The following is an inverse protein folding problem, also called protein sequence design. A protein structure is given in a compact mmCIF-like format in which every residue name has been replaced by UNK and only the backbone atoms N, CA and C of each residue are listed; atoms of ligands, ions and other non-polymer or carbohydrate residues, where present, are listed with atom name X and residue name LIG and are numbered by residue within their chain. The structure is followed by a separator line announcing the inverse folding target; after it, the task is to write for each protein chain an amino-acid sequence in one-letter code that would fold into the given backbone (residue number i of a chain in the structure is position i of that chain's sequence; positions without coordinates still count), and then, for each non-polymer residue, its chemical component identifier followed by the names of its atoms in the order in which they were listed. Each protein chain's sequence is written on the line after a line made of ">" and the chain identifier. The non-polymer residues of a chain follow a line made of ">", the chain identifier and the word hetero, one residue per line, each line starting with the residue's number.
data_IF_731903697629
#
_entry.id   IF_731903697629
#
_cell.length_a   1.000
_cell.length_b   1.000
_cell.length_c   1.000
_cell.angle_alpha   90.00
_cell.angle_beta   90.00
_cell.angle_gamma   90.00
#
_symmetry.space_group_name_H-M   'P 1'
#
loop_
_entity.id
_entity.type
_entity.pdbx_description
1 polymer ?
#
# COMPACT_ATOMS: atom_id res chain seq x y z
N UNK A 1 -25.53 8.19 -11.93
CA UNK A 1 -24.39 8.13 -10.63
C UNK A 1 -23.11 7.23 -11.17
N UNK A 2 -22.50 7.37 -11.01
CA UNK A 2 -20.64 6.41 -10.98
C UNK A 2 -20.55 4.96 -10.15
N UNK A 3 -20.38 4.23 -11.21
CA UNK A 3 -19.95 2.97 -10.23
C UNK A 3 -18.55 2.72 -9.89
N UNK A 4 -17.82 2.75 -9.02
CA UNK A 4 -16.56 2.84 -8.66
C UNK A 4 -15.87 1.68 -8.50
N UNK A 5 -15.30 0.14 -9.02
CA UNK A 5 -14.94 -0.41 -8.49
C UNK A 5 -14.21 -0.16 -7.86
N UNK A 6 -13.56 -0.95 -6.54
CA UNK A 6 -12.51 -1.15 -5.10
C UNK A 6 -12.38 -2.52 -5.36
N UNK A 7 -11.15 -2.78 -5.38
CA UNK A 7 -10.19 -4.44 -5.73
C UNK A 7 -10.32 -4.56 -4.12
N UNK A 8 -10.25 -5.91 -3.67
CA UNK A 8 -10.35 -6.78 -2.74
C UNK A 8 -9.47 -7.70 -2.68
N UNK A 9 -8.41 -7.80 -2.55
CA UNK A 9 -6.86 -8.60 -2.51
C UNK A 9 -7.45 -10.20 -1.75
N UNK A 10 -7.88 -11.13 -2.24
CA UNK A 10 -7.37 -12.56 -1.20
C UNK A 10 -6.92 -12.48 -0.46
N UNK A 11 -7.15 -13.15 1.15
CA UNK A 11 -7.05 -12.49 2.70
C UNK A 11 -7.35 -11.13 3.17
N UNK A 12 -8.50 -10.72 2.47
CA UNK A 12 -9.21 -9.82 2.78
C UNK A 12 -10.59 -9.94 3.30
N UNK A 13 -11.41 -9.71 4.59
CA UNK A 13 -12.43 -9.83 4.95
C UNK A 13 -13.22 -8.76 4.75
N UNK A 14 -14.82 -8.57 3.96
CA UNK A 14 -15.23 -7.30 4.20
C UNK A 14 -15.72 -6.92 5.09
N UNK A 15 -15.90 -5.91 5.46
CA UNK A 15 -16.56 -5.34 7.02
C UNK A 15 -18.03 -3.97 6.53
N UNK A 16 -18.29 -4.23 4.68
CA UNK A 16 -19.25 -3.38 4.62
C UNK A 16 -20.82 -4.45 4.49
N UNK A 17 -21.73 -3.89 3.84
CA UNK A 17 -22.84 -4.38 3.39
C UNK A 17 -23.10 -3.65 2.18
N UNK A 18 -23.73 -4.28 0.92
CA UNK A 18 -24.72 -3.61 0.05
C UNK A 18 -25.56 -2.66 0.52
N UNK A 19 -26.06 -2.03 0.33
CA UNK A 19 -26.67 -0.61 0.53
C UNK A 19 -26.18 0.22 1.66
N UNK A 20 -25.16 0.31 2.14
CA UNK A 20 -24.78 0.76 3.40
C UNK A 20 -23.74 1.80 2.54
N UNK A 21 -24.20 2.91 3.32
CA UNK A 21 -23.04 4.51 2.94
C UNK A 21 -21.96 4.59 3.93
N UNK A 22 -21.18 4.51 2.93
CA UNK A 22 -19.70 4.81 3.26
C UNK A 22 -19.24 6.24 2.87
N UNK A 23 -18.58 6.68 3.91
CA UNK A 23 -17.45 8.08 4.01
C UNK A 23 -16.13 7.84 3.19
N UNK A 24 -15.46 8.81 2.36
CA UNK A 24 -14.49 8.19 2.16
C UNK A 24 -13.01 8.51 3.52
N UNK A 25 -12.24 7.56 3.00
CA UNK A 25 -11.49 6.74 3.91
C UNK A 25 -11.86 6.02 5.17
N UNK A 26 -13.42 5.62 4.69
CA UNK A 26 -13.99 4.60 5.79
C UNK A 26 -13.75 3.42 5.36
N UNK A 27 -13.30 1.72 6.04
CA UNK A 27 -12.65 0.81 6.35
C UNK A 27 -13.81 -0.12 5.33
N UNK A 28 -13.43 -0.62 4.09
CA UNK A 28 -13.77 -1.04 3.36
C UNK A 28 -14.24 -2.83 3.99
N UNK A 29 -12.36 -3.30 3.91
CA UNK A 29 -12.17 -4.63 3.87
C UNK A 29 -10.89 -4.55 4.93
N UNK A 30 -10.48 -5.69 5.52
CA UNK A 30 -9.47 -5.73 6.19
C UNK A 30 -9.11 -7.03 5.88
N UNK A 31 -7.73 -7.02 6.26
CA UNK A 31 -6.76 -7.90 6.55
C UNK A 31 -7.71 -9.46 7.64
N UNK A 32 -7.23 -10.59 7.13
CA UNK A 32 -8.07 -11.59 7.88
C UNK A 32 -6.95 -12.35 8.43
N UNK A 33 -5.68 -11.42 9.02
CA UNK A 33 -4.58 -12.03 9.97
C UNK A 33 -3.74 -12.81 9.92
N UNK A 34 -4.07 -14.04 9.19
CA UNK A 34 -3.55 -15.04 9.96
C UNK A 34 -2.21 -15.77 9.12
N UNK A 35 -1.54 -14.73 8.15
CA UNK A 35 -0.18 -14.84 7.20
C UNK A 35 0.57 -14.15 7.72
N UNK A 36 0.39 -12.63 8.18
CA UNK A 36 1.58 -11.45 7.77
C UNK A 36 2.26 -11.16 9.18
N UNK A 37 1.39 -11.37 10.36
CA UNK A 37 2.11 -10.99 11.43
C UNK A 37 2.89 -11.77 12.22
N UNK A 38 3.92 -12.70 11.73
CA UNK A 38 4.70 -13.92 12.39
C UNK A 38 6.03 -13.28 12.35
N UNK A 39 6.95 -12.90 13.71
CA UNK A 39 8.55 -12.78 13.50
C UNK A 39 9.11 -13.99 14.22
N UNK A 40 10.14 -14.20 13.90
CA UNK A 40 10.71 -15.26 14.67
C UNK A 40 12.66 -15.17 15.22
N UNK A 41 12.21 -15.60 16.59
CA UNK A 41 13.72 -14.89 17.44
C UNK A 41 14.50 -16.54 17.59
N UNK A 42 15.81 -15.89 17.05
CA UNK A 42 16.63 -17.39 16.70
C UNK A 42 17.22 -17.71 18.40
N UNK A 43 16.31 -18.52 18.83
CA UNK A 43 16.98 -19.05 20.15
C UNK A 43 18.44 -19.55 20.20
N UNK A 44 17.86 -20.66 19.34
CA UNK A 44 19.10 -21.79 19.45
C UNK A 44 20.37 -21.72 18.57
N UNK A 45 20.07 -20.82 17.38
CA UNK A 45 21.35 -19.85 16.60
C UNK A 45 22.28 -19.27 17.62
N UNK A 46 21.09 -18.23 18.32
CA UNK A 46 21.71 -17.10 18.59
C UNK A 46 22.66 -17.24 20.41
N UNK A 47 22.41 -18.69 20.98
CA UNK A 47 22.76 -18.93 22.40
C UNK A 47 24.14 -20.33 21.65
N UNK A 48 24.17 -20.68 20.47
CA UNK A 48 24.88 -21.49 19.73
C UNK A 48 24.68 -22.98 20.84
N UNK A 49 23.29 -23.28 21.01
CA UNK A 49 22.95 -24.59 21.40
C UNK A 49 22.19 -25.26 20.74
N UNK A 50 21.80 -26.79 21.12
CA UNK A 50 20.85 -27.39 20.26
C UNK A 50 19.15 -26.83 20.70
N UNK A 51 18.46 -26.70 19.29
CA UNK A 51 16.76 -27.01 20.02
C UNK A 51 16.25 -27.24 21.12
N UNK A 52 16.84 -28.94 21.33
CA UNK A 52 16.04 -29.24 22.86
C UNK A 52 16.48 -28.17 24.06
N UNK A 53 17.88 -28.15 24.04
CA UNK A 53 18.64 -27.16 25.02
C UNK A 53 17.97 -25.98 25.29
N UNK A 54 17.85 -25.03 23.91
CA UNK A 54 17.16 -24.07 23.70
C UNK A 54 15.78 -24.03 24.23
N UNK A 55 15.02 -25.22 24.35
CA UNK A 55 13.60 -25.18 24.79
C UNK A 55 13.47 -25.54 26.18
N UNK A 56 13.98 -25.37 26.92
CA UNK A 56 14.50 -25.60 28.35
C UNK A 56 14.77 -24.82 28.81
N UNK A 57 15.62 -23.42 28.27
CA UNK A 57 16.16 -22.50 28.98
C UNK A 57 15.33 -21.14 28.32
N UNK A 58 13.99 -21.49 27.73
CA UNK A 58 13.24 -20.45 27.57
C UNK A 58 12.59 -19.62 28.94
N UNK A 59 12.40 -18.28 28.90
CA UNK A 59 12.36 -17.45 29.83
C UNK A 59 10.45 -17.45 29.63
N UNK A 60 10.02 -17.58 28.24
CA UNK A 60 8.63 -17.53 28.19
C UNK A 60 8.19 -18.77 27.53
N UNK A 61 7.18 -18.69 27.28
CA UNK A 61 5.87 -19.93 27.30
C UNK A 61 5.00 -19.47 26.13
N UNK A 62 4.16 -20.46 24.90
CA UNK A 62 3.17 -20.21 24.38
C UNK A 62 2.23 -19.21 25.18
N UNK A 63 1.92 -18.39 24.44
CA UNK A 63 0.27 -17.49 25.09
C UNK A 63 0.99 -16.72 26.26
N UNK A 64 2.23 -16.24 26.35
CA UNK A 64 3.07 -14.86 26.75
C UNK A 64 2.89 -14.39 25.98
N UNK A 65 2.59 -12.70 26.75
CA UNK A 65 3.21 -11.86 25.82
C UNK A 65 4.90 -11.89 26.39
N UNK A 66 5.06 -10.99 25.44
CA UNK A 66 6.87 -10.65 24.78
C UNK A 66 6.91 -9.35 24.07
N UNK A 67 7.80 -8.13 25.13
CA UNK A 67 7.84 -7.04 25.22
C UNK A 67 9.29 -6.55 24.83
N UNK A 68 9.55 -5.26 23.61
CA UNK A 68 10.60 -4.90 23.45
C UNK A 68 11.82 -5.40 24.87
N UNK A 69 12.84 -5.49 24.69
CA UNK A 69 14.07 -5.91 25.78
C UNK A 69 13.53 -7.02 26.85
N UNK A 70 12.69 -7.48 26.70
CA UNK A 70 12.26 -8.99 27.62
C UNK A 70 13.48 -9.81 27.42
N UNK A 71 13.73 -10.58 28.25
CA UNK A 71 14.67 -11.38 28.53
C UNK A 71 13.94 -12.95 27.87
N UNK A 72 14.35 -13.61 26.65
CA UNK A 72 13.94 -14.39 26.10
C UNK A 72 14.30 -15.68 26.19
N UNK A 73 15.82 -16.10 26.44
CA UNK A 73 16.05 -17.19 27.13
C UNK A 73 18.35 -16.86 27.81
N UNK A 74 18.81 -17.61 28.50
CA UNK A 74 19.52 -17.31 29.31
C UNK A 74 20.62 -18.38 29.13
N UNK A 75 21.75 -18.52 28.68
CA UNK A 75 23.10 -19.26 29.04
C UNK A 75 24.26 -19.29 30.05
N UNK A 76 24.11 -19.08 31.01
CA UNK A 76 25.10 -18.74 32.09
C UNK A 76 25.99 -20.09 33.30
N UNK A 77 27.07 -20.25 32.44
CA UNK A 77 27.90 -20.78 33.32
C UNK A 77 29.62 -20.50 33.46
N UNK A 78 30.21 -21.21 34.08
CA UNK A 78 31.81 -20.51 34.37
C UNK A 78 32.54 -20.00 33.34
N UNK A 79 32.26 -20.27 31.80
CA UNK A 79 32.88 -19.99 30.60
C UNK A 79 32.21 -19.26 29.97
N UNK A 80 30.83 -19.35 29.53
CA UNK A 80 29.81 -18.25 29.15
C UNK A 80 28.28 -17.62 29.63
N UNK A 81 28.84 -16.35 29.32
CA UNK A 81 27.05 -15.89 29.48
C UNK A 81 26.84 -15.24 28.12
N UNK A 82 25.60 -15.45 27.87
CA UNK A 82 24.87 -15.41 26.40
C UNK A 82 23.65 -15.83 26.52
N UNK A 83 23.11 -14.30 26.47
CA UNK A 83 21.48 -13.81 26.96
C UNK A 83 20.44 -13.71 25.39
N UNK A 84 19.14 -13.66 25.34
CA UNK A 84 18.74 -13.40 23.99
C UNK A 84 17.62 -12.75 24.71
N UNK A 85 17.67 -11.21 24.05
CA UNK A 85 16.38 -10.43 24.23
C UNK A 85 15.66 -10.12 23.07
N UNK A 86 14.24 -9.98 23.65
CA UNK A 86 14.00 -9.60 22.35
C UNK A 86 13.45 -8.19 21.93
N UNK A 87 13.45 -7.85 20.80
CA UNK A 87 13.50 -6.61 19.20
C UNK A 87 12.26 -6.58 19.14
N UNK A 88 11.17 -6.98 19.49
CA UNK A 88 9.70 -7.02 18.99
C UNK A 88 9.09 -6.86 19.89
N UNK A 89 7.38 -6.41 19.59
CA UNK A 89 6.42 -6.48 20.59
C UNK A 89 5.20 -8.04 20.05
N UNK A 90 5.19 -8.66 21.06
CA UNK A 90 3.92 -9.24 20.53
C UNK A 90 3.32 -10.53 21.74
N UNK A 91 3.26 -11.68 20.92
CA UNK A 91 2.19 -13.10 21.33
C UNK A 91 3.66 -14.09 20.97
N UNK A 92 4.38 -15.07 22.31
CA UNK A 92 4.58 -16.64 21.51
C UNK A 92 3.32 -17.45 21.30
N UNK A 93 3.55 -17.47 19.97
CA UNK A 93 2.84 -18.90 19.26
C UNK A 93 3.21 -20.27 20.08
N UNK A 94 4.16 -20.08 19.58
CA UNK A 94 5.26 -21.95 19.51
C UNK A 94 6.27 -21.66 19.45
N UNK A 95 7.35 -22.69 20.06
CA UNK A 95 8.22 -22.96 19.83
C UNK A 95 8.79 -23.73 18.47
N UNK A 96 9.65 -23.77 17.76
CA UNK A 96 9.91 -24.41 16.04
C UNK A 96 11.03 -25.87 17.08
N UNK A 97 11.01 -26.77 16.87
CA UNK A 97 11.31 -27.61 17.56
C UNK A 97 12.86 -28.51 16.62
N UNK A 98 12.01 -27.70 15.27
CA UNK A 98 13.35 -28.32 14.33
C UNK A 98 14.07 -27.08 14.26
N UNK A 99 13.96 -25.75 14.29
CA UNK A 99 14.89 -24.98 13.94
C UNK A 99 15.51 -24.35 15.44
N UNK A 100 14.69 -24.35 16.41
CA UNK A 100 14.99 -23.68 17.83
C UNK A 100 14.58 -22.25 17.70
N UNK A 101 14.00 -21.88 16.94
CA UNK A 101 13.16 -20.67 17.07
C UNK A 101 11.52 -20.19 17.64
N UNK A 102 11.72 -19.30 18.33
CA UNK A 102 10.30 -18.96 18.51
C UNK A 102 9.53 -18.10 17.78
N UNK A 103 8.81 -18.72 17.57
CA UNK A 103 7.16 -17.86 16.29
C UNK A 103 6.00 -16.90 17.31
N UNK A 104 6.55 -15.99 17.15
CA UNK A 104 5.93 -14.26 17.99
C UNK A 104 4.67 -13.72 16.78
N UNK A 105 3.61 -13.77 17.25
CA UNK A 105 2.54 -12.77 17.02
C UNK A 105 2.66 -11.45 16.85
N UNK A 106 3.48 -10.98 15.88
CA UNK A 106 3.59 -9.30 16.40
C UNK A 106 2.34 -8.61 16.96
N UNK A 107 2.04 -7.37 17.32
CA UNK A 107 1.37 -6.40 17.48
C UNK A 107 1.89 -5.57 16.71
N UNK A 108 1.86 -5.28 15.73
CA UNK A 108 1.67 -4.00 14.70
C UNK A 108 1.94 -4.60 12.97
N UNK A 109 1.52 -3.75 12.57
CA UNK A 109 0.59 -2.68 12.53
C UNK A 109 -0.90 -2.45 12.34
N UNK A 110 -1.67 -1.17 12.68
CA UNK A 110 -3.59 -1.40 12.35
C UNK A 110 -3.60 -2.38 11.15
N UNK A 111 -4.27 -3.31 10.85
CA UNK A 111 -4.67 -3.88 9.73
C UNK A 111 -4.55 -2.67 8.76
N UNK A 112 -3.83 -3.02 7.79
CA UNK A 112 -3.41 -1.88 6.50
C UNK A 112 -5.24 -2.07 5.97
N UNK A 113 -6.31 -1.99 6.44
CA UNK A 113 -7.77 -1.35 5.82
C UNK A 113 -7.65 -1.17 4.75
N UNK A 114 -8.39 -2.00 3.47
CA UNK A 114 -9.06 -1.17 2.39
C UNK A 114 -9.73 0.11 2.70
N UNK A 115 -9.27 1.29 2.12
CA UNK A 115 -9.87 2.23 2.87
C UNK A 115 -11.07 2.74 1.65
N UNK A 116 -12.41 3.24 2.17
CA UNK A 116 -12.93 4.07 1.12
C UNK A 116 -12.36 5.23 0.06
N UNK A 117 -12.04 4.92 -0.99
CA UNK A 117 -11.34 6.11 -1.56
C UNK A 117 -12.72 7.57 -1.82
N UNK A 118 -13.96 7.04 -2.07
CA UNK A 118 -14.84 8.25 -1.95
C UNK A 118 -15.78 7.79 -1.22
N UNK A 119 -16.87 8.90 -0.47
CA UNK A 119 -17.90 8.80 -0.28
C UNK A 119 -18.83 7.97 -1.15
N UNK A 120 -19.72 7.44 -0.92
CA UNK A 120 -21.17 6.86 -1.82
C UNK A 120 -21.42 5.88 -0.95
N UNK A 121 -22.96 5.03 -1.72
CA UNK A 121 -23.32 4.15 -1.12
C UNK A 121 -22.28 2.64 -1.82
N UNK A 122 -22.55 1.28 -1.12
CA UNK A 122 -21.95 -0.02 -1.94
C UNK A 122 -23.07 -0.50 -2.32
N UNK A 123 -22.86 -0.45 -3.74
CA UNK A 123 -23.90 -0.13 -4.62
C UNK A 123 -23.89 -2.55 -4.94
N UNK A 124 -22.48 -3.10 -4.64
CA UNK A 124 -22.33 -4.18 -5.00
C UNK A 124 -21.45 -4.48 -4.53
N UNK A 125 -21.33 -6.25 -4.01
CA UNK A 125 -19.97 -6.33 -2.99
C UNK A 125 -20.19 -8.30 -4.18
N UNK A 126 -18.93 -8.09 -5.36
CA UNK A 126 -18.43 -9.31 -5.37
C UNK A 126 -17.21 -9.65 -4.77
N UNK A 127 -16.63 -11.78 -5.29
CA UNK A 127 -15.86 -11.86 -5.47
C UNK A 127 -14.59 -11.29 -5.95
N UNK A 128 -13.51 -10.62 -5.30
CA UNK A 128 -12.65 -9.77 -5.06
C UNK A 128 -12.58 -8.21 -5.56
N UNK A 129 -14.05 -7.71 -5.39
CA UNK A 129 -14.40 -5.95 -5.26
C UNK A 129 -15.34 -5.85 -4.62
N UNK A 130 -15.44 -4.41 -4.53
CA UNK A 130 -16.75 -3.79 -4.14
C UNK A 130 -17.05 -2.71 -4.60
N UNK A 131 -18.45 -2.59 -5.33
CA UNK A 131 -18.80 -1.06 -6.03
C UNK A 131 -19.09 -0.05 -5.47
N UNK A 132 -18.67 0.94 -5.58
CA UNK A 132 -19.13 1.91 -4.62
C UNK A 132 -20.38 2.90 -5.49
N UNK A 133 -21.39 3.19 -5.36
CA UNK A 133 -21.88 4.42 -6.30
C UNK A 133 -22.04 5.76 -5.65
N UNK A 134 -21.70 6.69 -6.40
CA UNK A 134 -21.30 8.00 -5.91
C UNK A 134 -21.81 8.88 -6.89
N UNK A 135 -22.25 10.22 -6.31
CA UNK A 135 -22.74 11.46 -7.38
C UNK A 135 -21.49 12.10 -7.97
N UNK A 136 -19.85 11.81 -7.73
CA UNK A 136 -18.99 12.44 -8.02
C UNK A 136 -18.61 11.74 -9.64
N UNK A 137 -18.29 12.51 -10.39
CA UNK A 137 -17.60 12.14 -11.46
C UNK A 137 -16.02 11.32 -11.37
N UNK A 138 -16.10 10.30 -10.66
CA UNK A 138 -14.81 9.49 -11.07
C UNK A 138 -14.56 8.46 -11.97
N UNK A 139 -13.24 8.62 -11.86
CA UNK A 139 -12.58 7.13 -12.76
C UNK A 139 -11.45 6.34 -11.93
N UNK A 140 -11.00 5.23 -12.50
CA UNK A 140 -10.43 3.98 -11.92
C UNK A 140 -9.37 4.50 -12.51
N UNK A 141 -8.40 4.17 -12.12
CA UNK A 141 -6.91 3.80 -12.97
C UNK A 141 -6.51 2.43 -12.89
N UNK A 142 -6.09 2.06 -13.90
CA UNK A 142 -5.43 0.44 -14.08
C UNK A 142 -3.97 0.22 -12.92
N UNK A 143 -2.92 1.25 -12.72
CA UNK A 143 -1.92 1.50 -12.29
C UNK A 143 -1.71 2.57 -11.88
N UNK A 144 -0.87 2.73 -10.90
CA UNK A 144 -0.91 4.08 -9.91
C UNK A 144 0.66 4.00 -8.95
N UNK A 145 1.42 4.77 -8.60
CA UNK A 145 1.83 5.09 -7.75
C UNK A 145 1.63 6.61 -6.94
N UNK A 146 2.63 7.07 -6.05
CA UNK A 146 2.44 8.30 -5.01
C UNK A 146 1.25 8.64 -4.64
N UNK A 147 1.29 9.46 -3.64
CA UNK A 147 0.08 10.11 -2.82
C UNK A 147 -1.14 11.34 -3.49
N UNK A 148 -1.78 11.44 -2.97
CA UNK A 148 -3.03 12.09 -3.59
C UNK A 148 -2.60 13.51 -3.56
N UNK A 149 -2.87 14.26 -4.33
CA UNK A 149 -2.81 15.34 -5.01
C UNK A 149 -4.41 15.62 -5.68
N UNK A 150 -4.98 17.44 -5.62
CA UNK A 150 -5.34 17.85 -6.06
C UNK A 150 -5.34 19.20 -6.96
N UNK A 151 -5.15 18.96 -8.71
CA UNK A 151 -5.23 20.49 -9.44
C UNK A 151 -5.68 20.58 -10.43
N UNK A 152 -5.33 21.57 -11.43
CA UNK A 152 -6.54 21.83 -12.46
C UNK A 152 -5.48 20.89 -13.68
N UNK A 153 -6.52 20.27 -14.47
CA UNK A 153 -5.47 19.93 -15.47
C UNK A 153 -4.79 20.24 -16.56
N UNK A 154 -3.77 20.00 -17.05
CA UNK A 154 -2.82 20.61 -18.17
C UNK A 154 -2.61 19.20 -19.40
N UNK A 155 -3.74 19.52 -20.14
CA UNK A 155 -3.54 18.48 -21.25
C UNK A 155 -2.46 18.74 -22.45
N UNK A 156 -1.89 17.82 -22.87
CA UNK A 156 -0.86 17.74 -23.40
C UNK A 156 -1.57 17.50 -25.17
N UNK A 157 -2.10 18.12 -25.87
CA UNK A 157 -2.83 17.25 -27.30
C UNK A 157 -1.41 16.94 -27.91
N UNK A 158 -0.90 15.74 -27.85
CA UNK A 158 0.07 14.75 -28.66
C UNK A 158 0.17 13.63 -27.92
N UNK A 159 0.45 12.60 -29.38
CA UNK A 159 0.51 11.08 -28.62
C UNK A 159 1.05 10.49 -27.80
N UNK A 160 2.35 11.04 -28.02
CA UNK A 160 3.53 11.16 -27.11
C UNK A 160 4.28 12.37 -26.15
N UNK A 161 4.00 12.72 -25.41
CA UNK A 161 4.69 14.00 -24.59
C UNK A 161 6.53 13.41 -24.80
N UNK A 162 6.81 14.13 -25.37
CA UNK A 162 8.65 14.85 -25.04
C UNK A 162 8.80 15.78 -24.59
N UNK A 163 10.17 15.60 -24.05
CA UNK A 163 10.67 16.94 -22.83
C UNK A 163 10.68 18.51 -23.75
N UNK A 164 10.54 18.55 -24.91
CA UNK A 164 9.44 20.02 -25.80
C UNK A 164 8.57 20.52 -25.49
N UNK A 165 7.88 19.83 -25.39
CA UNK A 165 6.44 19.96 -24.98
C UNK A 165 6.07 20.14 -23.74
N UNK A 166 6.83 20.14 -22.73
CA UNK A 166 6.53 20.40 -21.03
C UNK A 166 6.56 22.59 -21.42
N UNK A 167 5.87 23.07 -21.28
CA UNK A 167 5.98 24.50 -20.95
C UNK A 167 5.81 24.71 -19.45
N UNK A 168 6.58 26.00 -19.10
CA UNK A 168 6.10 26.57 -17.60
C UNK A 168 4.73 26.33 -17.03
N UNK A 169 4.17 26.76 -17.76
CA UNK A 169 2.24 26.56 -17.50
C UNK A 169 2.30 25.06 -17.13
N UNK A 170 2.68 24.01 -16.77
CA UNK A 170 2.80 22.79 -15.64
C UNK A 170 2.64 22.92 -14.43
N UNK A 171 3.13 24.04 -13.93
CA UNK A 171 3.40 23.79 -12.71
C UNK A 171 2.12 24.13 -12.11
N UNK A 172 1.95 23.67 -10.69
CA UNK A 172 0.70 23.23 -9.85
C UNK A 172 0.13 22.71 -10.66
N UNK A 173 -0.15 21.84 -11.84
CA UNK A 173 -1.18 21.21 -12.57
C UNK A 173 -0.99 19.73 -12.51
N UNK A 174 -1.73 18.86 -12.94
CA UNK A 174 -1.86 17.43 -12.91
C UNK A 174 -1.60 17.18 -15.39
N UNK A 175 -0.44 17.20 -15.44
CA UNK A 175 -0.11 16.71 -16.44
C UNK A 175 -1.05 15.33 -16.94
N UNK A 176 -2.34 15.74 -18.23
CA UNK A 176 -3.21 14.62 -18.83
C UNK A 176 -2.33 14.57 -20.32
N UNK A 177 -2.01 13.34 -20.72
CA UNK A 177 -1.20 12.91 -21.86
C UNK A 177 -1.95 11.25 -22.20
N UNK A 178 -1.59 11.08 -23.61
CA UNK A 178 -1.22 9.77 -24.11
C UNK A 178 -0.59 8.76 -23.38
N UNK A 179 0.96 9.16 -24.31
CA UNK A 179 1.86 8.02 -24.12
C UNK A 179 2.82 9.51 -23.14
N UNK A 180 3.93 8.53 -22.26
CA UNK A 180 4.64 9.51 -21.31
C UNK A 180 5.79 8.34 -21.41
N UNK A 181 7.07 8.66 -21.56
CA UNK A 181 8.42 8.35 -21.56
C UNK A 181 9.06 9.07 -20.02
N UNK A 182 10.03 7.88 -19.28
CA UNK A 182 10.61 8.42 -18.29
C UNK A 182 11.86 9.70 -18.21
N UNK A 183 12.16 10.46 -19.41
CA UNK A 183 12.48 11.59 -19.29
C UNK A 183 11.42 12.44 -18.93
N UNK A 184 10.24 12.22 -19.86
CA UNK A 184 9.06 13.65 -20.25
C UNK A 184 8.49 13.43 -18.90
N UNK A 185 8.23 12.17 -18.37
CA UNK A 185 8.02 12.60 -16.74
C UNK A 185 9.01 13.01 -15.49
N UNK A 186 9.81 12.92 -15.21
CA UNK A 186 10.73 12.97 -14.42
C UNK A 186 11.09 14.81 -14.69
N UNK A 187 11.19 15.10 -15.80
CA UNK A 187 10.72 16.57 -16.74
C UNK A 187 9.89 17.51 -16.32
N UNK A 188 8.63 17.05 -16.22
CA UNK A 188 7.28 17.53 -15.64
C UNK A 188 7.24 17.84 -14.46
N UNK A 189 7.67 16.39 -13.75
CA UNK A 189 7.32 16.78 -11.80
C UNK A 189 8.61 17.85 -11.75
N UNK A 190 9.87 17.57 -11.99
CA UNK A 190 11.04 18.88 -11.58
C UNK A 190 10.47 20.32 -11.93
N UNK A 191 9.83 20.35 -13.12
CA UNK A 191 9.13 21.61 -13.14
C UNK A 191 8.06 22.14 -12.73
N UNK A 192 7.36 21.19 -11.55
CA UNK A 192 6.37 21.63 -10.41
C UNK A 192 4.87 20.93 -10.66
N UNK A 193 4.95 19.49 -11.68
CA UNK A 193 3.36 19.28 -12.22
C UNK A 193 3.40 18.46 -10.93
N UNK A 194 2.56 18.46 -9.76
CA UNK A 194 1.79 17.66 -9.21
C UNK A 194 1.31 16.52 -9.40
N UNK A 195 1.18 16.08 -10.79
CA UNK A 195 0.86 14.46 -10.66
C UNK A 195 0.79 14.37 -12.38
N UNK A 196 0.86 13.38 -12.62
CA UNK A 196 0.48 13.02 -13.80
C UNK A 196 -0.49 11.79 -14.28
N UNK A 197 -1.57 11.35 -15.30
CA UNK A 197 -2.15 10.81 -15.72
C UNK A 197 -2.14 10.32 -17.54
N UNK A 198 -1.52 9.26 -17.53
CA UNK A 198 -0.94 8.91 -19.27
C UNK A 198 -2.02 7.54 -19.02
N UNK A 199 -2.20 7.44 -20.89
CA UNK A 199 -2.96 6.39 -21.15
C UNK A 199 -1.80 4.73 -20.88
N UNK A 200 -0.73 5.00 -21.45
CA UNK A 200 0.31 4.19 -21.88
C UNK A 200 2.21 5.00 -21.10
N UNK A 201 1.98 4.40 -20.00
CA UNK A 201 3.31 4.20 -19.04
C UNK A 201 4.18 3.19 -18.78
N UNK A 202 5.37 2.69 -18.97
CA UNK A 202 6.11 1.67 -19.16
C UNK A 202 6.24 1.14 -17.45
N UNK A 203 5.82 -0.22 -17.09
CA UNK A 203 6.06 -0.92 -15.85
C UNK A 203 7.39 -0.09 -15.20
N UNK A 204 8.36 -0.51 -15.72
CA UNK A 204 9.62 -0.35 -15.28
C UNK A 204 9.43 0.87 -14.94
N UNK A 205 8.99 2.11 -15.54
CA UNK A 205 9.04 3.45 -15.21
C UNK A 205 7.77 3.68 -13.76
N UNK A 206 6.76 3.08 -13.71
CA UNK A 206 5.90 3.56 -12.50
C UNK A 206 6.53 2.27 -11.28
N UNK A 207 7.49 1.08 -11.51
CA UNK A 207 8.63 0.50 -10.49
C UNK A 207 9.41 1.71 -9.99
N UNK A 208 10.62 2.39 -11.24
CA UNK A 208 11.34 3.36 -10.44
C UNK A 208 10.97 4.15 -9.98
N UNK A 209 9.44 4.58 -10.42
CA UNK A 209 9.05 6.03 -9.75
C UNK A 209 8.88 5.42 -8.01
N UNK A 210 7.43 4.58 -7.75
CA UNK A 210 7.74 4.17 -6.74
C UNK A 210 8.81 3.78 -6.25
N UNK A 211 9.55 3.19 -6.18
CA UNK A 211 11.03 2.88 -5.73
C UNK A 211 11.80 3.76 -5.11
N UNK A 212 11.56 4.97 -6.22
CA UNK A 212 12.35 6.46 -5.88
C UNK A 212 11.44 7.16 -4.23
N UNK A 213 10.17 6.78 -4.20
CA UNK A 213 9.08 7.13 -2.84
C UNK A 213 8.92 8.79 -3.66
N UNK A 214 8.54 8.42 -4.90
CA UNK A 214 8.04 10.03 -5.89
C UNK A 214 6.81 10.22 -5.19
N UNK A 215 6.35 11.70 -4.36
CA UNK A 215 5.09 12.14 -3.75
C UNK A 215 4.12 12.07 -4.79
N UNK A 216 4.50 12.41 -5.71
CA UNK A 216 3.44 12.94 -6.69
C UNK A 216 2.83 11.59 -7.55
N UNK A 217 1.42 11.88 -7.48
CA UNK A 217 1.12 10.58 -8.02
C UNK A 217 1.00 10.68 -9.27
N UNK A 218 1.31 9.59 -10.11
CA UNK A 218 1.30 9.01 -11.55
C UNK A 218 0.78 8.15 -11.82
N UNK A 219 -0.63 7.97 -12.86
CA UNK A 219 -1.30 6.75 -12.59
C UNK A 219 -1.58 6.78 -13.93
N UNK A 220 -1.58 5.17 -14.78
CA UNK A 220 -1.83 4.84 -15.67
C UNK A 220 -3.59 4.70 -16.06
N UNK A 221 -4.66 4.77 -16.89
CA UNK A 221 -5.66 5.22 -17.07
C UNK A 221 -6.02 4.06 -18.52
N UNK A 222 -6.95 4.14 -18.73
CA UNK A 222 -7.51 3.17 -20.41
C UNK A 222 -8.09 4.47 -21.14
N UNK A 223 -8.00 4.33 -22.41
CA UNK A 223 -8.19 5.34 -23.69
C UNK A 223 -9.30 5.83 -23.40
N UNK A 224 -10.56 5.49 -23.10
CA UNK A 224 -11.88 5.86 -22.72
C UNK A 224 -11.96 6.91 -21.29
N UNK A 225 -11.32 6.60 -20.53
CA UNK A 225 -11.05 7.53 -19.27
C UNK A 225 -10.49 8.47 -20.02
N UNK A 226 -9.51 8.71 -20.74
CA UNK A 226 -8.64 9.89 -21.02
C UNK A 226 -9.62 11.14 -21.52
N UNK A 227 -10.39 10.61 -22.40
CA UNK A 227 -11.71 11.71 -23.17
C UNK A 227 -12.25 11.93 -21.74
N UNK A 228 -12.80 11.40 -21.02
CA UNK A 228 -13.52 11.56 -19.72
C UNK A 228 -12.90 13.29 -18.86
N UNK A 229 -11.32 12.51 -18.53
CA UNK A 229 -10.73 13.63 -18.08
C UNK A 229 -10.34 14.93 -18.73
N UNK A 230 -10.15 15.01 -19.93
CA UNK A 230 -9.71 16.31 -21.09
C UNK A 230 -10.64 17.44 -20.48
N UNK A 231 -11.95 16.91 -20.48
CA UNK A 231 -13.50 17.65 -19.86
C UNK A 231 -13.35 18.33 -18.63
N UNK A 232 -12.59 17.64 -17.59
CA UNK A 232 -12.44 18.07 -16.43
C UNK A 232 -11.42 19.92 -16.01
N UNK A 233 -11.80 20.61 -15.70
CA UNK A 233 -11.01 21.68 -15.10
C UNK A 233 -9.68 21.16 -13.98
N UNK A 234 -10.30 20.37 -12.83
CA UNK A 234 -9.33 19.99 -12.07
C UNK A 234 -10.05 19.28 -11.73
N UNK A 235 -8.94 17.65 -11.10
CA UNK A 235 -9.39 16.74 -10.80
C UNK A 235 -8.59 16.22 -9.30
N UNK A 236 -8.77 15.32 -8.83
CA UNK A 236 -8.51 15.22 -7.29
C UNK A 236 -7.66 13.34 -8.00
N UNK A 237 -6.62 13.17 -7.70
CA UNK A 237 -6.09 11.97 -7.99
C UNK A 237 -5.32 11.26 -6.80
N UNK A 238 -5.62 10.25 -6.25
CA UNK A 238 -4.80 9.08 -5.47
C UNK A 238 -3.68 7.89 -6.14
N UNK A 239 -2.61 8.20 -6.28
CA UNK A 239 -2.13 6.76 -6.98
C UNK A 239 -1.82 5.45 -6.44
N UNK A 240 -1.91 5.26 -5.18
CA UNK A 240 -2.49 4.33 -4.28
C UNK A 240 -4.00 3.34 -4.15
N UNK A 241 -4.50 4.45 -4.57
CA UNK A 241 -6.08 4.40 -4.34
C UNK A 241 -6.41 3.85 -5.96
N UNK A 242 -5.70 4.75 -6.69
CA UNK A 242 -6.03 4.40 -8.06
C UNK A 242 -7.11 4.69 -8.47
N UNK A 243 -7.66 6.42 -7.89
CA UNK A 243 -8.74 6.32 -8.81
C UNK A 243 -8.89 8.46 -8.74
N UNK A 244 -9.36 8.89 -9.81
CA UNK A 244 -9.41 10.13 -10.08
C UNK A 244 -10.60 10.75 -10.37
N UNK A 245 -10.99 11.85 -9.42
CA UNK A 245 -12.21 12.27 -9.56
C UNK A 245 -12.09 13.92 -9.98
N UNK A 246 -13.49 13.78 -10.75
CA UNK A 246 -13.38 15.25 -11.68
C UNK A 246 -13.68 16.58 -10.00
N UNK A 247 -13.30 17.79 -9.96
CA UNK A 247 -13.82 18.42 -9.41
C UNK A 247 -14.00 19.79 -10.03
#
# INVERSE_FOLDING_TARGET
>A
MTKLPVPIPSGFEVKVKEGQKVSEKEILAEDTEDNSSQARIKVSAGLSISPEKAKKLLKKNPGDKIEESDLIAEVSNLLQKKAIISKIDGTFLRFDENSGEIIVKTEKAKSQGILSPISGKVSKIEEGKIEIETESEAVSAEKGTGERAEAEIYFIDREQAEAKDLKLDISGKIVLVRKIGREAMAKALGMGAVGVVAVEVSDQTLDEFSAKNIKNPIVQVSEGNLGFLKTAKKVIMDGQSKIIIKA
#
